data_IF_225914624360
#
_entry.id   IF_225914624360
#
_cell.length_a   1.000
_cell.length_b   1.000
_cell.length_c   1.000
_cell.angle_alpha   90.00
_cell.angle_beta   90.00
_cell.angle_gamma   90.00
#
_symmetry.space_group_name_H-M   'P 1'
#
loop_
_entity.id
_entity.type
_entity.pdbx_description
1 polymer ?
#
# COMPACT_ATOMS: atom_id res chain seq x y z
N UNK A 1 -0.97 3.72 -6.59
CA UNK A 1 -1.70 4.99 -5.99
C UNK A 1 -0.83 5.92 -5.67
N UNK A 2 -0.68 7.29 -6.02
CA UNK A 2 -0.04 8.05 -5.82
C UNK A 2 0.13 8.23 -4.56
N UNK A 3 1.21 9.27 -3.70
CA UNK A 3 0.97 10.03 -2.40
C UNK A 3 -0.22 10.78 -2.38
N UNK A 4 -0.31 11.48 -3.32
CA UNK A 4 -1.73 12.94 -3.36
C UNK A 4 -2.50 12.29 -4.80
N UNK A 5 -3.46 11.52 -4.42
CA UNK A 5 -4.42 11.70 -5.18
C UNK A 5 -5.55 12.39 -5.07
N UNK A 6 -6.21 13.26 -6.11
CA UNK A 6 -7.31 13.86 -6.37
C UNK A 6 -8.43 12.97 -5.89
N UNK A 7 -8.75 13.08 -4.60
CA UNK A 7 -10.53 12.18 -4.83
C UNK A 7 -11.32 13.20 -4.82
N UNK A 8 -12.61 13.06 -5.22
CA UNK A 8 -13.45 13.53 -5.70
C UNK A 8 -14.54 13.74 -4.31
N UNK A 9 -14.24 15.21 -3.53
CA UNK A 9 -15.44 15.32 -2.07
C UNK A 9 -16.56 15.00 -2.21
N UNK A 10 -17.06 15.37 -3.43
CA UNK A 10 -18.65 15.18 -3.57
C UNK A 10 -19.31 13.23 -3.79
N UNK A 11 -18.12 12.98 -4.22
CA UNK A 11 -18.64 11.33 -3.85
C UNK A 11 -18.96 10.62 -2.76
N UNK A 12 -20.08 9.67 -2.67
CA UNK A 12 -19.53 8.85 -1.81
C UNK A 12 -18.40 8.00 -1.59
N UNK A 13 -17.59 6.92 -1.00
CA UNK A 13 -17.07 6.00 -1.27
C UNK A 13 -17.45 4.94 -1.83
N UNK A 14 -18.64 4.63 -1.77
CA UNK A 14 -19.21 3.76 -3.17
C UNK A 14 -19.08 4.73 -4.35
N UNK A 15 -19.52 5.63 -4.15
CA UNK A 15 -19.15 6.02 -5.97
C UNK A 15 -17.97 6.11 -6.50
N UNK A 16 -16.52 6.67 -5.41
CA UNK A 16 -15.61 6.33 -5.73
C UNK A 16 -15.25 5.13 -6.33
N UNK A 17 -15.65 4.19 -5.57
CA UNK A 17 -15.16 2.96 -5.90
C UNK A 17 -15.12 2.36 -7.11
N UNK A 18 -17.14 2.63 -7.24
CA UNK A 18 -17.41 2.36 -8.74
C UNK A 18 -17.31 2.60 -9.90
N UNK A 19 -16.86 3.70 -9.60
CA UNK A 19 -15.85 4.92 -10.56
C UNK A 19 -14.68 4.43 -11.06
N UNK A 20 -14.23 4.24 -10.07
CA UNK A 20 -12.63 3.56 -10.22
C UNK A 20 -12.63 2.27 -10.89
N UNK A 21 -13.67 1.24 -10.69
CA UNK A 21 -13.92 -0.27 -10.92
C UNK A 21 -14.31 -0.36 -12.23
N UNK A 22 -15.15 0.73 -12.63
CA UNK A 22 -15.64 0.46 -13.72
C UNK A 22 -14.25 1.29 -14.93
N UNK A 23 -13.72 1.91 -14.62
CA UNK A 23 -12.64 2.56 -15.48
C UNK A 23 -11.24 1.13 -15.35
N UNK A 24 -11.32 0.41 -14.69
CA UNK A 24 -10.26 -1.02 -15.02
C UNK A 24 -11.25 -1.53 -15.15
N UNK A 25 -12.64 -1.75 -15.77
CA UNK A 25 -13.13 -2.73 -16.70
C UNK A 25 -13.62 -3.77 -15.56
N UNK A 26 -13.80 -3.51 -14.31
CA UNK A 26 -14.91 -4.07 -13.67
C UNK A 26 -15.97 -4.51 -14.32
N UNK A 27 -16.67 -5.70 -14.51
CA UNK A 27 -17.95 -5.85 -15.28
C UNK A 27 -19.00 -5.47 -13.55
N UNK A 28 -20.24 -4.54 -14.64
CA UNK A 28 -20.76 -4.16 -13.36
C UNK A 28 -21.57 -5.37 -12.51
N UNK A 29 -21.96 -6.55 -13.08
CA UNK A 29 -22.79 -7.63 -12.20
C UNK A 29 -21.61 -7.89 -11.18
N UNK A 30 -20.42 -7.93 -11.07
CA UNK A 30 -19.62 -8.35 -9.77
C UNK A 30 -19.03 -7.03 -9.03
N UNK A 31 -19.10 -5.93 -9.69
CA UNK A 31 -18.58 -4.47 -9.28
C UNK A 31 -18.97 -4.33 -7.84
N UNK A 32 -20.17 -4.33 -7.55
CA UNK A 32 -20.65 -4.21 -5.90
C UNK A 32 -20.36 -5.12 -4.82
N UNK A 33 -19.95 -6.43 -5.01
CA UNK A 33 -19.36 -7.23 -4.40
C UNK A 33 -18.03 -7.22 -4.03
N UNK A 34 -17.67 -6.88 -5.05
CA UNK A 34 -15.87 -6.14 -4.99
C UNK A 34 -15.84 -5.12 -4.31
N UNK A 35 -16.55 -4.01 -4.43
CA UNK A 35 -16.73 -2.72 -3.73
C UNK A 35 -16.74 -3.13 -2.14
N UNK A 36 -17.98 -4.25 -1.99
CA UNK A 36 -17.98 -4.50 -0.18
C UNK A 36 -16.89 -5.38 0.45
N UNK A 37 -16.55 -6.36 -0.76
CA UNK A 37 -15.36 -7.15 -0.01
C UNK A 37 -14.38 -5.94 -0.16
N UNK A 38 -13.60 -5.66 -0.88
CA UNK A 38 -12.67 -3.89 -0.28
C UNK A 38 -12.68 -3.40 0.79
N UNK A 39 -13.90 -2.79 1.03
CA UNK A 39 -14.45 -1.84 1.78
C UNK A 39 -14.69 -2.21 3.16
N UNK A 40 -14.99 -3.64 3.64
CA UNK A 40 -15.22 -4.23 4.29
C UNK A 40 -13.18 -4.70 5.09
N UNK A 41 -12.56 -4.98 3.67
CA UNK A 41 -11.18 -5.28 4.11
C UNK A 41 -10.27 -3.99 4.15
N UNK A 42 -10.90 -2.87 4.65
CA UNK A 42 -10.20 -1.29 4.80
C UNK A 42 -10.80 -1.04 6.50
N UNK A 43 -12.09 -1.29 6.68
CA UNK A 43 -12.62 -0.87 7.77
C UNK A 43 -13.57 0.43 7.79
N UNK A 44 -13.69 0.33 6.55
CA UNK A 44 -14.81 1.07 5.75
C UNK A 44 -16.41 1.09 5.68
N UNK A 45 -16.57 -0.15 5.21
CA UNK A 45 -18.33 -0.84 4.91
C UNK A 45 -19.28 0.20 5.45
N UNK A 46 -19.07 0.68 6.96
CA UNK A 46 -20.01 1.52 7.66
C UNK A 46 -20.35 2.90 7.06
N UNK A 47 -19.41 3.31 6.43
CA UNK A 47 -19.04 4.96 6.18
C UNK A 47 -19.13 5.37 4.95
N UNK A 48 -19.52 4.08 3.64
CA UNK A 48 -19.08 3.78 2.38
C UNK A 48 -20.05 4.93 1.84
N UNK A 49 -21.46 4.55 2.34
CA UNK A 49 -22.38 5.87 1.62
C UNK A 49 -22.41 7.19 2.31
N UNK A 50 -21.27 7.44 3.06
CA UNK A 50 -21.12 8.70 3.41
C UNK A 50 -20.29 9.64 2.30
N UNK A 51 -20.18 10.85 2.08
CA UNK A 51 -18.92 11.79 1.20
C UNK A 51 -17.96 11.62 1.48
N UNK A 52 -16.94 11.25 0.95
CA UNK A 52 -15.28 11.36 0.72
C UNK A 52 -14.79 12.44 1.24
N UNK A 53 -15.60 13.84 1.14
CA UNK A 53 -15.30 15.15 1.84
C UNK A 53 -14.95 14.92 3.11
N UNK A 54 -15.42 13.94 3.71
CA UNK A 54 -16.42 14.16 5.22
C UNK A 54 -14.83 12.92 5.79
N UNK A 55 -14.18 12.04 5.06
CA UNK A 55 -13.55 11.43 5.38
C UNK A 55 -12.17 12.08 6.45
N UNK A 56 -11.69 11.13 7.04
CA UNK A 56 -9.99 11.18 7.58
C UNK A 56 -9.19 11.39 6.86
N UNK A 57 -7.92 11.73 6.81
CA UNK A 57 -6.85 12.00 6.25
C UNK A 57 -6.97 9.79 6.27
N UNK A 58 -6.51 8.76 7.15
CA UNK A 58 -6.27 7.82 7.27
C UNK A 58 -7.89 6.77 6.87
N UNK A 59 -9.02 7.52 6.37
CA UNK A 59 -9.95 6.89 5.86
C UNK A 59 -10.03 7.04 4.30
N UNK A 60 -9.27 8.10 3.82
CA UNK A 60 -8.90 8.59 2.51
C UNK A 60 -7.73 7.61 1.93
N UNK A 61 -6.61 7.57 2.65
CA UNK A 61 -5.91 6.37 2.80
C UNK A 61 -6.43 4.92 2.01
N UNK A 62 -6.90 4.68 3.41
CA UNK A 62 -7.82 3.23 3.48
C UNK A 62 -8.77 3.36 2.41
N UNK A 63 -9.43 3.88 1.66
CA UNK A 63 -9.88 4.21 0.69
C UNK A 63 -9.34 3.95 -0.73
N UNK A 64 -8.26 4.45 -1.34
CA UNK A 64 -7.40 4.39 -1.72
C UNK A 64 -6.38 3.29 -2.24
N UNK A 65 -6.55 2.50 -0.87
CA UNK A 65 -5.86 1.35 -0.89
C UNK A 65 -6.89 -0.06 -1.53
N UNK A 66 -8.19 0.35 -0.86
CA UNK A 66 -9.11 -0.58 -1.76
C UNK A 66 -9.75 -0.56 -3.57
N UNK A 67 -9.57 0.83 -3.79
CA UNK A 67 -9.48 1.15 -5.00
C UNK A 67 -8.35 0.82 -5.86
N UNK A 68 -7.18 0.45 -5.19
CA UNK A 68 -6.05 -0.22 -5.65
C UNK A 68 -6.58 -1.85 -6.33
N UNK A 69 -6.90 -2.53 -5.46
CA UNK A 69 -7.43 -3.92 -5.47
C UNK A 69 -8.69 -4.16 -6.17
N UNK A 70 -9.13 -3.07 -6.42
CA UNK A 70 -10.66 -3.57 -7.48
C UNK A 70 -10.06 -4.03 -9.09
N UNK A 71 -10.84 -5.26 -9.24
CA UNK A 71 -9.75 -5.91 -10.45
C UNK A 71 -9.08 -6.93 -10.07
N UNK A 72 -9.09 -7.35 -11.56
CA UNK A 72 -7.51 -8.68 -11.74
C UNK A 72 -6.42 -7.63 -12.13
N UNK A 73 -5.91 -6.26 -11.18
CA UNK A 73 -4.92 -5.93 -11.54
C UNK A 73 -3.51 -7.12 -11.17
N UNK A 74 -2.72 -7.13 -12.15
CA UNK A 74 -1.42 -7.88 -11.84
C UNK A 74 0.17 -7.32 -11.08
N UNK A 75 -0.16 -6.00 -11.90
CA UNK A 75 0.89 -4.79 -11.00
C UNK A 75 0.08 -4.01 -10.24
N UNK A 76 0.63 -3.82 -9.23
CA UNK A 76 -0.17 -3.01 -8.25
C UNK A 76 1.01 -2.48 -7.83
N UNK A 77 1.44 -0.58 -8.18
CA UNK A 77 2.07 0.63 -7.12
C UNK A 77 1.37 1.10 -6.24
N UNK A 78 2.02 0.83 -5.25
CA UNK A 78 1.71 2.08 -3.63
C UNK A 78 2.89 3.01 -3.72
N UNK A 79 2.71 4.17 -3.53
CA UNK A 79 3.70 5.21 -3.35
C UNK A 79 3.15 6.02 -1.57
N UNK A 80 3.86 5.47 -0.46
CA UNK A 80 3.37 5.47 0.59
C UNK A 80 2.61 5.64 0.95
N UNK A 81 1.74 3.76 0.81
CA UNK A 81 0.89 3.53 1.62
C UNK A 81 0.06 3.51 2.76
N UNK A 82 1.66 3.89 3.61
CA UNK A 82 1.03 3.91 5.66
C UNK A 82 0.86 5.54 5.87
N UNK A 83 1.16 6.17 5.24
CA UNK A 83 1.87 7.66 5.08
C UNK A 83 0.80 7.94 6.15
N UNK A 84 0.60 8.60 7.48
CA UNK A 84 -0.68 9.57 7.76
C UNK A 84 -1.37 8.74 8.35
N UNK A 85 -0.88 6.99 8.67
CA UNK A 85 -1.64 6.62 9.80
C UNK A 85 -1.25 6.20 10.71
N UNK A 86 -2.12 5.45 12.21
CA UNK A 86 -1.45 5.33 12.78
C UNK A 86 -1.04 4.00 13.05
N UNK A 87 0.06 3.93 14.06
CA UNK A 87 0.46 2.19 14.18
C UNK A 87 -0.19 1.07 13.78
N UNK A 88 -1.46 1.30 14.34
CA UNK A 88 -2.55 -0.11 14.45
C UNK A 88 -2.98 0.08 12.88
N UNK A 89 -3.06 1.10 12.19
CA UNK A 89 -3.33 1.10 10.89
C UNK A 89 -2.27 0.95 9.70
N UNK A 90 -1.42 1.12 10.06
CA UNK A 90 -0.07 0.54 9.12
C UNK A 90 0.31 -1.02 9.09
N UNK A 91 0.04 -1.64 10.31
CA UNK A 91 -0.12 -2.80 10.49
C UNK A 91 -1.82 -3.67 9.63
N UNK A 92 -2.04 -2.98 10.09
CA UNK A 92 -3.59 -3.35 8.64
C UNK A 92 -3.15 -3.19 7.90
N UNK A 93 -2.99 -2.35 7.47
CA UNK A 93 -2.57 -1.91 5.90
C UNK A 93 -1.62 -3.00 5.23
N UNK A 94 -0.44 -3.35 5.83
CA UNK A 94 0.57 -4.62 5.68
C UNK A 94 0.05 -5.46 5.25
N UNK A 95 -0.90 -5.90 6.30
CA UNK A 95 -1.46 -7.43 6.31
C UNK A 95 -2.14 -7.54 5.13
N UNK A 96 -3.33 -6.14 4.96
CA UNK A 96 -3.88 -6.53 3.50
C UNK A 96 -3.37 -6.67 2.26
N UNK A 97 -2.29 -5.64 2.47
CA UNK A 97 -1.41 -6.15 1.14
C UNK A 97 -0.67 -7.44 1.19
N UNK A 98 0.09 -7.93 1.76
CA UNK A 98 0.49 -8.76 1.84
C UNK A 98 -0.61 -10.40 1.51
N UNK A 99 -1.55 -10.57 2.41
CA UNK A 99 -2.93 -11.01 2.15
C UNK A 99 -3.81 -11.61 0.75
N UNK A 100 -3.19 -10.10 -0.10
CA UNK A 100 -3.68 -9.71 -1.78
C UNK A 100 -2.69 -10.01 -2.41
N UNK A 101 -1.43 -10.43 -1.99
CA UNK A 101 -0.28 -10.67 -3.12
C UNK A 101 -0.32 -11.39 -4.11
N UNK A 102 -0.74 -12.42 -3.66
CA UNK A 102 -0.93 -13.71 -4.54
C UNK A 102 -1.24 -13.81 -5.81
N UNK A 103 -0.04 -14.44 -6.85
CA UNK A 103 -0.43 -13.85 -7.63
C UNK A 103 -0.15 -12.29 -8.65
N UNK A 104 0.16 -11.62 -7.99
CA UNK A 104 0.38 -10.12 -8.21
C UNK A 104 2.04 -9.53 -7.93
N UNK A 105 2.56 -8.44 -8.98
CA UNK A 105 3.47 -7.90 -8.66
C UNK A 105 2.88 -6.52 -7.63
N UNK A 106 3.22 -6.54 -6.35
CA UNK A 106 3.00 -5.72 -6.13
C UNK A 106 4.75 -4.91 -5.43
N UNK A 107 4.33 -3.54 -6.04
CA UNK A 107 5.84 -2.71 -5.77
C UNK A 107 5.27 -1.49 -4.63
N UNK A 108 6.34 -1.35 -3.60
CA UNK A 108 5.78 -0.39 -2.47
C UNK A 108 6.43 0.72 -2.54
N UNK A 109 6.88 1.85 -3.19
CA UNK A 109 7.76 2.59 -2.87
C UNK A 109 7.42 3.70 -0.99
N UNK A 110 8.77 3.62 -0.08
CA UNK A 110 8.11 3.77 0.78
C UNK A 110 9.64 4.33 1.32
N UNK A 111 9.74 5.31 2.35
CA UNK A 111 10.64 5.66 2.89
C UNK A 111 10.60 4.89 4.88
N UNK A 112 10.05 4.00 5.23
CA UNK A 112 9.37 3.76 6.48
C UNK A 112 9.61 2.32 6.41
N UNK A 113 10.92 2.32 6.88
CA UNK A 113 11.69 0.69 6.52
C UNK A 113 10.66 -0.86 6.40
N UNK A 114 10.51 0.03 8.07
CA UNK A 114 9.51 -0.97 9.40
C UNK A 114 8.56 -1.34 8.73
N UNK A 115 7.91 -0.98 7.65
CA UNK A 115 6.62 -1.22 6.81
C UNK A 115 6.56 -2.55 6.24
N UNK A 116 7.78 -2.58 5.25
CA UNK A 116 7.96 -3.41 4.37
C UNK A 116 8.83 -4.41 4.99
N UNK A 117 9.69 -4.53 5.75
CA UNK A 117 10.39 -5.70 6.45
C UNK A 117 9.76 -7.13 6.56
N UNK A 118 8.66 -6.76 7.13
CA UNK A 118 7.85 -8.72 7.06
C UNK A 118 6.88 -9.25 5.71
N UNK A 119 6.89 -7.99 4.95
CA UNK A 119 6.32 -8.56 3.81
C UNK A 119 6.77 -8.32 2.21
N UNK A 120 7.66 -7.74 2.20
CA UNK A 120 8.82 -7.75 1.23
C UNK A 120 9.45 -9.42 0.74
N UNK A 121 9.23 -9.71 -0.16
CA UNK A 121 9.86 -10.78 -1.10
C UNK A 121 11.61 -10.28 -1.41
N UNK A 122 11.29 -8.81 -1.95
CA UNK A 122 12.74 -7.83 -2.29
C UNK A 122 12.93 -6.74 -2.10
N UNK A 123 14.21 -6.27 -1.75
CA UNK A 123 14.04 -4.46 -1.70
C UNK A 123 14.99 -4.16 -3.12
N UNK A 124 14.31 -3.18 -2.88
CA UNK A 124 15.26 -2.53 -4.28
C UNK A 124 15.74 -1.03 -3.93
N UNK A 125 17.29 -0.92 -3.61
CA UNK A 125 17.82 0.23 -2.93
C UNK A 125 18.18 0.92 -3.92
N UNK A 126 17.40 2.42 -4.29
CA UNK A 126 17.61 3.51 -4.85
C UNK A 126 18.06 5.02 -4.85
N UNK A 127 19.83 5.21 -5.45
CA UNK A 127 20.20 5.98 -4.68
C UNK A 127 20.45 7.04 -6.01
N UNK A 128 19.92 8.34 -5.67
CA UNK A 128 20.31 9.59 -7.04
C UNK A 128 19.28 8.77 -8.32
N UNK A 129 19.08 8.00 -8.29
CA UNK A 129 18.16 7.59 -9.78
C UNK A 129 18.79 6.23 -10.21
N UNK A 130 19.61 5.65 -9.48
CA UNK A 130 20.23 4.25 -9.98
C UNK A 130 20.16 3.41 -8.39
N UNK A 131 19.88 2.39 -9.33
CA UNK A 131 19.44 0.95 -8.52
C UNK A 131 20.84 0.26 -8.10
N UNK A 132 21.44 0.74 -7.23
CA UNK A 132 22.37 0.03 -5.98
C UNK A 132 21.87 -1.09 -5.91
N UNK A 133 20.90 -1.34 -5.32
CA UNK A 133 21.23 -3.18 -4.87
C UNK A 133 19.34 -3.38 -5.33
N UNK A 134 19.06 -5.01 -5.64
CA UNK A 134 18.17 -5.58 -5.13
C UNK A 134 18.62 -7.08 -4.71
N UNK A 135 17.95 -7.31 -3.40
CA UNK A 135 18.12 -8.56 -3.08
C UNK A 135 16.78 -8.67 -1.84
N UNK A 136 16.88 -10.07 -1.12
CA UNK A 136 15.86 -10.12 -0.37
C UNK A 136 16.34 -9.78 1.21
N UNK A 137 15.62 -9.14 1.97
CA UNK A 137 15.61 -8.70 3.29
C UNK A 137 17.11 -8.87 3.91
N UNK A 138 16.64 -10.92 3.84
CA UNK A 138 17.43 -11.56 4.83
C UNK A 138 19.30 -11.05 4.53
N UNK A 139 19.47 -11.24 2.61
CA UNK A 139 20.72 -10.47 2.45
C UNK A 139 21.37 -9.50 2.44
N UNK A 140 20.59 -8.58 2.52
CA UNK A 140 20.86 -6.88 2.83
C UNK A 140 21.40 -7.06 4.24
N UNK A 141 20.19 -7.60 5.35
CA UNK A 141 20.57 -7.40 7.00
C UNK A 141 21.80 -8.29 7.23
N UNK A 142 22.07 -9.73 6.64
CA UNK A 142 23.00 -10.45 7.09
C UNK A 142 24.82 -9.73 6.06
N UNK A 143 24.56 -8.48 5.76
CA UNK A 143 25.96 -7.71 5.31
C UNK A 143 26.43 -6.78 6.89
N UNK A 144 25.51 -6.45 7.20
CA UNK A 144 25.87 -5.88 8.52
C UNK A 144 26.70 -6.69 9.73
N UNK A 145 27.59 -6.07 9.91
CA UNK A 145 28.29 -7.22 10.76
C UNK A 145 28.93 -6.83 12.15
N UNK A 146 28.65 -5.34 12.50
CA UNK A 146 28.94 -4.56 13.65
C UNK A 146 27.54 -4.57 14.45
N UNK A 147 26.93 -5.67 14.52
CA UNK A 147 25.19 -5.26 15.35
C UNK A 147 25.02 -6.78 15.44
N UNK A 148 24.66 -7.20 16.59
CA UNK A 148 24.34 -8.95 16.66
C UNK A 148 22.77 -9.56 15.80
N UNK A 149 21.86 -8.61 15.92
CA UNK A 149 20.80 -8.43 15.32
C UNK A 149 20.15 -7.14 14.04
N UNK A 150 20.81 -7.50 13.32
CA UNK A 150 20.83 -5.65 12.07
C UNK A 150 19.42 -6.04 11.37
N UNK A 151 18.68 -4.83 11.45
CA UNK A 151 17.19 -4.74 10.47
C UNK A 151 17.59 -4.31 9.16
N UNK A 152 16.36 -3.65 8.22
CA UNK A 152 16.23 -3.06 7.69
C UNK A 152 16.53 -1.37 7.72
N UNK A 153 16.70 -0.98 8.88
CA UNK A 153 17.24 0.60 8.90
C UNK A 153 18.43 0.48 9.36
N UNK A 154 19.12 -0.47 9.56
CA UNK A 154 20.58 -0.10 9.53
C UNK A 154 21.51 -0.65 8.42
N UNK A 155 20.82 -1.18 7.79
CA UNK A 155 21.29 -1.37 6.34
C UNK A 155 20.66 0.14 5.19
N UNK A 156 19.93 0.48 5.76
CA UNK A 156 19.24 1.74 5.13
C UNK A 156 20.34 2.98 5.56
N UNK A 157 20.78 3.21 6.83
CA UNK A 157 22.22 4.12 7.41
C UNK A 157 23.20 3.99 6.97
N UNK A 158 23.77 2.35 6.95
CA UNK A 158 25.28 2.35 6.17
C UNK A 158 25.06 2.75 4.44
N UNK A 159 24.10 2.38 3.68
CA UNK A 159 23.76 3.11 2.75
C UNK A 159 23.40 4.56 2.06
N UNK A 160 22.83 5.17 3.14
CA UNK A 160 22.16 6.61 2.58
C UNK A 160 22.59 7.52 3.86
N UNK A 161 23.16 6.90 5.28
CA UNK A 161 23.31 7.50 6.25
C UNK A 161 25.19 8.60 6.37
N UNK A 162 25.13 9.83 5.69
CA UNK A 162 26.06 10.33 5.71
C UNK A 162 25.99 11.89 7.00
#
# INVERSE_FOLDING_TARGET
MPQQQAIYPFYTGRMFLAYMGLLKGVEKKVLNDEIEKYASKVNLLDVLDRKVGTYSGGMKQRLLIAQAFLGDSKIIIFDEPTAGLDPKERIHVRNLIHDNSAGKIILIATHVVQDIEDIASQIMLLKKGVLIEMAAPEILTGRITDKENPDLEDVYLSIFGE
#
